data_IF_768629204208
#
_entry.id   IF_768629204208
#
_cell.length_a   1.000
_cell.length_b   1.000
_cell.length_c   1.000
_cell.angle_alpha   90.00
_cell.angle_beta   90.00
_cell.angle_gamma   90.00
#
_symmetry.space_group_name_H-M   'P 1'
#
loop_
_entity.id
_entity.type
_entity.pdbx_description
1 polymer ?
#
# COMPACT_ATOMS: atom_id res chain seq x y z
N UNK A 1 21.32 -28.45 13.17
CA UNK A 1 21.65 -27.14 12.60
C UNK A 1 21.57 -27.21 11.15
N UNK A 2 20.19 -27.22 10.97
CA UNK A 2 20.03 -27.17 9.31
C UNK A 2 18.62 -26.20 9.04
N UNK A 3 18.17 -25.55 10.29
CA UNK A 3 16.84 -24.95 10.72
C UNK A 3 16.82 -23.41 10.36
N UNK A 4 18.11 -22.62 9.62
CA UNK A 4 18.21 -21.08 10.02
C UNK A 4 17.99 -20.29 8.97
N UNK A 5 18.71 -21.12 7.77
CA UNK A 5 19.57 -20.77 6.37
C UNK A 5 17.78 -20.48 5.40
N UNK A 6 17.04 -21.01 5.31
CA UNK A 6 16.37 -21.05 4.40
C UNK A 6 15.00 -19.34 4.60
N UNK A 7 14.84 -19.18 5.62
CA UNK A 7 14.26 -18.58 5.98
C UNK A 7 14.09 -16.68 5.99
N UNK A 8 14.92 -16.22 5.27
CA UNK A 8 14.86 -14.74 5.17
C UNK A 8 15.72 -14.26 3.78
N UNK A 9 15.76 -15.02 2.59
CA UNK A 9 16.75 -14.36 1.86
C UNK A 9 15.95 -13.90 0.47
N UNK A 10 14.56 -14.24 0.42
CA UNK A 10 13.54 -14.11 -0.74
C UNK A 10 12.90 -12.76 -0.81
N UNK A 11 12.56 -11.78 -1.38
CA UNK A 11 11.74 -10.95 -1.78
C UNK A 11 10.09 -11.60 -1.49
N UNK A 12 9.73 -12.64 -1.64
CA UNK A 12 8.64 -13.22 -1.32
C UNK A 12 8.14 -13.16 -0.10
N UNK A 13 9.24 -12.64 1.43
CA UNK A 13 9.00 -12.23 2.24
C UNK A 13 8.44 -11.24 2.90
N UNK A 14 8.63 -10.17 1.88
CA UNK A 14 7.82 -8.84 1.91
C UNK A 14 6.37 -9.42 1.45
N UNK A 15 5.90 -10.40 0.84
CA UNK A 15 4.61 -10.75 0.29
C UNK A 15 4.03 -11.20 1.31
N UNK A 16 4.75 -12.46 1.94
CA UNK A 16 3.97 -13.20 3.24
C UNK A 16 3.66 -12.12 4.77
N UNK A 17 4.79 -11.21 4.81
CA UNK A 17 4.50 -10.29 5.86
C UNK A 17 3.86 -9.25 5.21
N UNK A 18 3.09 -8.77 4.17
CA UNK A 18 2.54 -8.21 3.61
C UNK A 18 0.74 -8.83 3.54
N UNK A 19 0.89 -10.08 3.12
CA UNK A 19 -0.50 -10.69 3.90
C UNK A 19 -0.80 -11.04 4.98
N UNK A 20 0.13 -11.03 6.06
CA UNK A 20 0.05 -10.90 7.32
C UNK A 20 -0.39 -9.84 8.10
N UNK A 21 0.16 -8.19 7.69
CA UNK A 21 -0.21 -7.27 7.92
C UNK A 21 -2.03 -6.83 7.07
N UNK A 22 -2.34 -7.46 6.75
CA UNK A 22 -3.53 -7.25 5.44
C UNK A 22 -4.53 -7.53 6.43
N UNK A 23 -4.20 -9.08 7.09
CA UNK A 23 -5.49 -10.04 7.86
C UNK A 23 -5.93 -9.10 8.97
N UNK A 24 -5.24 -8.12 9.93
CA UNK A 24 -6.15 -7.31 10.63
C UNK A 24 -7.20 -6.41 9.51
N UNK A 25 -7.01 -6.36 8.68
CA UNK A 25 -8.34 -5.36 7.77
C UNK A 25 -9.51 -6.25 7.62
N UNK A 26 -9.22 -7.45 7.32
CA UNK A 26 -10.28 -8.97 7.39
C UNK A 26 -11.06 -8.95 8.73
N UNK A 27 -10.05 -9.02 9.36
CA UNK A 27 -10.78 -9.20 10.97
C UNK A 27 -11.71 -7.96 11.72
N UNK A 28 -11.10 -6.29 11.15
CA UNK A 28 -11.91 -5.68 11.84
C UNK A 28 -13.41 -5.75 11.10
N UNK A 29 -13.10 -5.64 9.63
CA UNK A 29 -14.37 -5.90 9.30
C UNK A 29 -15.36 -6.73 9.35
N UNK A 30 -14.80 -8.05 9.29
CA UNK A 30 -15.91 -9.05 9.82
C UNK A 30 -16.14 -9.09 11.26
N UNK A 31 -15.50 -8.22 12.29
CA UNK A 31 -15.89 -8.09 13.61
C UNK A 31 -17.30 -7.14 13.85
N UNK A 32 -17.32 -5.87 12.82
CA UNK A 32 -17.93 -5.08 12.46
C UNK A 32 -19.50 -5.83 11.92
N UNK A 33 -18.93 -6.47 11.08
CA UNK A 33 -20.23 -6.78 9.85
C UNK A 33 -21.05 -8.31 10.09
N UNK A 34 -20.09 -8.91 10.86
CA UNK A 34 -20.41 -10.77 11.29
C UNK A 34 -20.19 -11.36 10.29
N UNK A 35 -19.49 -10.92 8.68
CA UNK A 35 -19.08 -11.60 7.64
C UNK A 35 -18.20 -11.24 6.40
N UNK A 36 -17.32 -11.73 5.80
CA UNK A 36 -16.78 -11.36 4.99
C UNK A 36 -17.17 -10.97 3.45
N UNK A 37 -17.40 -9.93 3.03
CA UNK A 37 -17.76 -9.20 1.97
C UNK A 37 -16.86 -9.02 1.05
N UNK A 38 -17.34 -8.58 -0.31
CA UNK A 38 -16.37 -8.32 -1.27
C UNK A 38 -15.53 -6.98 -0.74
N UNK A 39 -15.97 -5.98 -0.03
CA UNK A 39 -15.48 -4.97 0.51
C UNK A 39 -14.21 -5.70 0.90
N UNK A 40 -14.09 -6.25 2.03
CA UNK A 40 -13.42 -6.74 3.25
C UNK A 40 -12.23 -7.52 2.14
N UNK A 41 -12.62 -8.17 1.14
CA UNK A 41 -11.70 -9.07 0.50
C UNK A 41 -10.73 -7.75 -0.63
N UNK A 42 -11.52 -6.37 -0.79
CA UNK A 42 -10.65 -5.30 -1.27
C UNK A 42 -9.86 -4.62 -0.68
N UNK A 43 -9.84 -4.08 0.39
CA UNK A 43 -9.23 -3.44 2.07
C UNK A 43 -7.76 -4.61 2.15
N UNK A 44 -8.27 -5.65 2.05
CA UNK A 44 -7.12 -6.57 2.09
C UNK A 44 -6.20 -6.76 0.68
N UNK A 45 -6.78 -6.68 -0.42
CA UNK A 45 -6.41 -6.65 -1.16
C UNK A 45 -5.20 -5.25 -1.41
N UNK A 46 -5.95 -3.79 -1.52
CA UNK A 46 -5.27 -2.48 -1.36
C UNK A 46 -4.23 -2.59 -0.20
N UNK A 47 -4.38 -3.00 1.47
CA UNK A 47 -3.23 -3.10 1.93
C UNK A 47 -2.36 -4.10 1.61
N UNK A 48 -2.68 -5.09 1.06
CA UNK A 48 -1.37 -5.88 0.50
C UNK A 48 -0.86 -5.23 -0.52
N UNK A 49 -1.15 -4.87 -1.68
CA UNK A 49 -1.19 -3.91 -2.61
C UNK A 49 0.08 -2.90 -2.19
N UNK A 50 -0.41 -2.69 -1.20
CA UNK A 50 0.53 -1.18 -0.70
C UNK A 50 1.67 -1.59 0.44
N UNK A 51 1.64 -2.31 0.51
CA UNK A 51 2.67 -3.35 1.61
C UNK A 51 4.34 -3.38 0.59
N UNK A 52 4.29 -3.96 -0.79
CA UNK A 52 5.68 -3.80 -1.86
C UNK A 52 6.14 -2.63 -1.31
N UNK A 53 5.29 -1.25 -2.26
CA UNK A 53 6.33 -0.19 -2.43
C UNK A 53 6.36 0.38 -1.22
N UNK A 54 5.44 0.64 -0.10
CA UNK A 54 6.08 1.35 1.26
C UNK A 54 7.61 0.62 1.81
N UNK A 55 7.67 -0.58 1.69
CA UNK A 55 8.67 -1.54 2.04
C UNK A 55 9.50 -1.23 1.15
N UNK A 56 9.55 -1.43 -0.43
CA UNK A 56 10.47 -1.23 -0.91
C UNK A 56 10.92 0.63 -1.46
N UNK A 57 10.15 1.54 -0.96
CA UNK A 57 10.28 3.07 -0.64
C UNK A 57 11.39 2.84 0.37
N UNK A 58 11.14 2.12 1.37
CA UNK A 58 12.23 2.31 2.75
C UNK A 58 13.48 1.63 2.56
N UNK A 59 13.33 0.44 1.84
CA UNK A 59 14.54 -0.15 1.35
C UNK A 59 15.46 0.12 0.33
N UNK A 60 14.75 1.66 -0.28
CA UNK A 60 15.89 2.24 -1.58
C UNK A 60 16.31 3.52 -0.38
N UNK A 61 16.09 3.57 0.63
CA UNK A 61 16.98 4.69 1.62
C UNK A 61 18.03 3.99 2.31
N UNK A 62 17.97 3.09 2.71
CA UNK A 62 18.10 2.14 3.79
C UNK A 62 19.17 1.52 3.28
N UNK A 63 19.22 0.98 2.04
CA UNK A 63 19.66 -0.20 0.90
C UNK A 63 21.28 -0.01 1.00
N UNK A 64 22.33 0.69 1.30
CA UNK A 64 23.36 0.48 2.03
C UNK A 64 23.56 -0.07 2.69
N UNK A 65 22.94 -0.03 3.87
CA UNK A 65 23.12 -0.76 5.43
C UNK A 65 22.46 -2.05 4.81
N UNK A 66 21.47 -2.23 4.44
CA UNK A 66 20.88 -3.60 4.07
C UNK A 66 22.43 -4.34 3.08
N UNK A 67 22.58 -3.61 2.36
CA UNK A 67 24.04 -4.42 1.42
C UNK A 67 25.26 -4.42 2.40
N UNK A 68 25.07 -4.05 3.46
CA UNK A 68 26.56 -4.10 4.36
C UNK A 68 26.29 -5.42 5.03
N UNK A 69 25.24 -5.76 5.74
CA UNK A 69 24.44 -6.71 7.07
C UNK A 69 24.17 -7.71 5.34
N UNK A 70 24.18 -7.74 4.22
CA UNK A 70 23.97 -8.41 3.80
C UNK A 70 22.63 -9.30 3.49
N UNK A 71 21.51 -8.18 3.54
CA UNK A 71 19.83 -8.23 3.63
C UNK A 71 19.37 -8.03 2.03
N UNK A 72 18.75 -9.50 1.82
CA UNK A 72 18.97 -9.17 -0.27
C UNK A 72 17.12 -8.60 -0.36
N UNK A 73 17.54 -7.20 -0.18
CA UNK A 73 16.42 -6.47 -0.51
C UNK A 73 16.37 -6.47 -2.01
N UNK A 74 14.69 -6.35 -2.52
CA UNK A 74 15.21 -6.19 -3.81
C UNK A 74 15.92 -4.64 -4.71
N UNK A 75 16.15 -3.32 -3.87
CA UNK A 75 17.17 -2.96 -4.62
C UNK A 75 18.28 -3.45 -4.24
N UNK A 76 19.02 -4.07 -3.03
CA UNK A 76 19.93 -5.03 -3.44
C UNK A 76 20.42 -5.64 -3.93
N UNK A 77 19.16 -6.45 -4.45
CA UNK A 77 19.25 -7.53 -5.47
C UNK A 77 19.19 -7.05 -6.96
N UNK A 78 18.27 -6.87 -7.66
CA UNK A 78 17.73 -5.96 -8.26
C UNK A 78 18.25 -4.76 -9.08
N UNK A 79 18.73 -3.93 -7.85
CA UNK A 79 18.79 -2.73 -7.89
C UNK A 79 17.87 -1.58 -7.86
N UNK A 80 18.19 -0.60 -7.87
CA UNK A 80 17.09 0.85 -7.40
C UNK A 80 16.38 1.12 -8.55
N UNK A 81 16.59 1.18 -10.09
CA UNK A 81 16.00 1.19 -11.29
C UNK A 81 14.81 0.02 -11.38
N UNK A 82 14.96 -1.09 -11.15
CA UNK A 82 13.89 -2.16 -11.12
C UNK A 82 12.72 -2.03 -10.02
N UNK A 83 13.48 -1.99 -8.59
CA UNK A 83 12.62 -1.41 -7.46
C UNK A 83 11.71 -0.27 -7.91
N UNK A 84 12.10 0.88 -8.28
CA UNK A 84 11.09 1.98 -8.52
C UNK A 84 10.39 2.06 -9.31
N UNK A 85 10.63 1.06 -10.57
CA UNK A 85 9.29 0.40 -11.49
C UNK A 85 8.52 -0.23 -10.63
N UNK A 86 9.55 -1.44 -9.97
CA UNK A 86 8.28 -2.06 -9.32
C UNK A 86 7.14 -0.91 -8.89
N UNK A 87 7.63 -0.31 -7.41
CA UNK A 87 6.81 0.93 -6.44
C UNK A 87 5.70 1.16 -7.38
N UNK A 88 6.48 1.84 -8.98
CA UNK A 88 5.57 2.48 -9.87
C UNK A 88 4.28 1.52 -10.36
N UNK A 89 4.67 0.76 -10.59
CA UNK A 89 3.41 -0.42 -11.10
C UNK A 89 2.26 -0.98 -9.90
N UNK A 90 3.10 -1.20 -8.81
CA UNK A 90 2.22 -1.67 -7.59
C UNK A 90 1.66 -0.03 -7.40
N UNK A 91 1.72 0.99 -7.43
CA UNK A 91 1.53 2.30 -7.29
C UNK A 91 0.33 2.41 -7.87
N UNK A 92 0.06 1.97 -9.22
CA UNK A 92 -0.95 2.16 -9.95
C UNK A 92 -1.96 1.53 -9.77
N UNK A 93 -2.05 0.32 -9.39
CA UNK A 93 -2.69 -1.07 -9.23
C UNK A 93 -3.38 -0.55 -7.86
N UNK A 94 -2.79 -0.15 -6.90
CA UNK A 94 -3.39 0.62 -5.57
C UNK A 94 -4.42 1.78 -6.10
N UNK A 95 -4.00 2.48 -6.39
CA UNK A 95 -4.47 3.66 -6.78
C UNK A 95 -6.35 2.61 -7.94
N UNK A 96 -6.05 1.93 -8.72
CA UNK A 96 -6.88 1.49 -9.28
C UNK A 96 -7.87 0.29 -8.54
N UNK A 97 -6.99 -0.33 -7.39
CA UNK A 97 -7.91 -1.13 -6.40
C UNK A 97 -8.95 0.15 -5.36
N UNK A 98 -8.19 1.24 -5.03
CA UNK A 98 -8.91 2.41 -4.41
C UNK A 98 -9.99 3.08 -5.15
N UNK A 99 -10.41 2.80 -6.34
CA UNK A 99 -11.02 3.81 -7.17
C UNK A 99 -12.58 2.47 -7.64
N UNK A 100 -12.00 1.09 -7.47
CA UNK A 100 -12.90 -0.22 -7.14
C UNK A 100 -14.00 -0.21 -5.89
N UNK A 101 -13.21 0.22 -5.06
CA UNK A 101 -13.95 0.74 -4.14
C UNK A 101 -15.55 1.46 -3.69
N UNK A 102 -15.33 2.94 -4.85
CA UNK A 102 -15.93 3.75 -5.12
C UNK A 102 -16.85 3.16 -6.01
N UNK A 103 -16.44 2.80 -7.30
CA UNK A 103 -17.62 1.89 -8.63
C UNK A 103 -16.77 0.77 -8.92
N UNK A 104 -17.19 -0.13 -9.05
CA UNK A 104 -19.22 -0.68 -9.38
C UNK A 104 -19.19 -0.69 -7.59
N UNK A 105 -18.69 -1.09 -6.47
CA UNK A 105 -19.01 -1.51 -5.51
C UNK A 105 -19.79 -0.73 -4.62
N UNK A 106 -19.86 0.79 -4.89
CA UNK A 106 -20.58 1.75 -3.69
C UNK A 106 -20.52 1.58 -2.41
N UNK A 107 -19.25 0.85 -1.76
CA UNK A 107 -19.07 0.62 -1.08
C UNK A 107 -18.28 2.30 -0.30
N UNK A 108 -18.23 2.49 -0.53
CA UNK A 108 -17.52 4.00 -0.17
C UNK A 108 -18.24 5.21 -0.86
N UNK A 109 -18.90 6.06 -0.50
CA UNK A 109 -19.35 7.53 -0.91
C UNK A 109 -18.22 8.55 -1.69
N UNK A 110 -19.08 9.63 -1.66
CA UNK A 110 -18.40 10.77 -2.66
C UNK A 110 -17.31 11.44 -2.11
N UNK A 111 -17.24 11.19 -0.56
CA UNK A 111 -15.75 11.85 0.28
C UNK A 111 -14.77 11.27 -0.21
N UNK A 112 -14.95 10.24 0.10
CA UNK A 112 -13.78 8.73 -0.10
C UNK A 112 -13.69 8.74 -1.65
N UNK A 113 -14.04 9.11 -2.68
CA UNK A 113 -13.68 8.99 -4.01
C UNK A 113 -12.98 10.59 -3.82
N UNK A 114 -12.84 11.42 -3.49
CA UNK A 114 -12.58 12.86 -3.65
C UNK A 114 -11.15 12.31 -3.38
N UNK A 115 -10.87 12.05 -2.03
CA UNK A 115 -9.78 11.73 -0.96
C UNK A 115 -8.87 10.79 -1.90
N UNK A 116 -9.90 9.69 -2.22
CA UNK A 116 -8.85 8.16 -3.12
C UNK A 116 -8.09 9.03 -4.62
N UNK A 117 -8.88 10.11 -5.03
CA UNK A 117 -9.06 10.62 -6.96
C UNK A 117 -7.18 11.50 -6.19
N UNK A 118 -7.51 12.27 -5.32
CA UNK A 118 -6.62 13.44 -4.93
C UNK A 118 -4.94 13.01 -4.32
N UNK A 119 -5.20 11.88 -3.38
CA UNK A 119 -4.23 11.03 -3.54
C UNK A 119 -3.57 10.18 -3.56
N UNK A 120 -4.42 9.64 -4.25
CA UNK A 120 -3.95 8.82 -5.48
C UNK A 120 -3.22 9.05 -7.08
N UNK A 121 -3.65 10.65 -7.55
CA UNK A 121 -2.95 11.47 -8.21
C UNK A 121 -1.36 12.00 -7.78
N UNK A 122 -1.56 12.26 -5.90
CA UNK A 122 -0.46 12.22 -5.86
C UNK A 122 0.57 11.19 -5.34
N UNK A 123 0.35 10.42 -5.26
CA UNK A 123 0.99 9.20 -5.27
C UNK A 123 1.61 8.62 -6.41
N UNK A 124 1.05 8.67 -7.41
CA UNK A 124 1.31 8.51 -8.89
C UNK A 124 2.75 9.69 -9.04
N UNK A 125 2.27 10.94 -8.81
CA UNK A 125 2.89 11.90 -9.52
C UNK A 125 4.50 11.57 -8.77
N UNK A 126 4.42 11.37 -7.27
CA UNK A 126 5.65 11.10 -6.40
C UNK A 126 6.60 9.89 -7.31
N UNK A 127 5.66 8.87 -6.79
CA UNK A 127 6.15 7.45 -7.82
C UNK A 127 6.87 7.81 -9.03
N UNK A 128 5.56 8.23 -10.57
CA UNK A 128 6.71 8.74 -11.14
C UNK A 128 8.11 9.67 -11.50
N UNK A 129 8.08 10.30 -10.57
CA UNK A 129 9.45 11.27 -10.25
C UNK A 129 10.23 10.66 -9.57
N UNK A 130 10.14 9.23 -8.77
CA UNK A 130 11.01 8.47 -8.73
C UNK A 130 11.39 7.42 -9.17
N UNK A 131 10.56 7.04 -10.33
CA UNK A 131 10.66 6.31 -11.22
C UNK A 131 11.77 7.28 -12.66
N UNK A 132 11.73 8.55 -12.88
CA UNK A 132 12.95 9.57 -13.39
C UNK A 132 14.23 9.43 -12.60
N UNK A 133 14.27 9.36 -10.88
CA UNK A 133 15.39 9.69 -10.38
C UNK A 133 15.54 8.29 -9.30
N UNK A 134 15.87 7.24 -9.70
CA UNK A 134 15.88 6.28 -9.41
C UNK A 134 16.60 6.12 -7.65
N UNK A 135 17.85 7.14 -8.08
CA UNK A 135 18.98 7.23 -7.01
C UNK A 135 18.87 8.17 -5.98
N UNK A 136 17.39 9.01 -5.65
CA UNK A 136 17.17 10.22 -4.94
C UNK A 136 16.39 9.97 -3.80
N UNK A 137 17.27 10.11 -2.65
CA UNK A 137 16.56 9.49 -1.68
C UNK A 137 15.78 10.38 -0.60
N UNK A 138 15.43 11.28 -1.23
CA UNK A 138 14.55 12.17 -0.67
C UNK A 138 13.54 11.95 -1.64
N UNK A 139 13.14 12.25 -2.95
CA UNK A 139 12.04 11.57 -3.03
C UNK A 139 11.52 10.22 -3.15
N UNK A 140 12.04 9.34 -2.56
CA UNK A 140 12.41 7.67 -2.00
C UNK A 140 11.49 7.92 -0.52
N UNK A 141 12.28 8.83 0.53
CA UNK A 141 11.57 9.33 1.40
C UNK A 141 10.12 9.95 1.94
N UNK A 142 10.23 10.80 1.02
CA UNK A 142 8.62 11.42 0.60
C UNK A 142 7.77 10.78 -0.18
N UNK A 143 7.92 9.41 -0.47
CA UNK A 143 7.14 8.54 -1.48
C UNK A 143 7.17 7.71 -0.08
N UNK A 144 7.79 7.32 0.74
CA UNK A 144 7.65 6.38 1.96
C UNK A 144 6.90 7.30 2.80
N UNK A 145 7.04 8.07 3.37
CA UNK A 145 6.43 9.26 3.86
C UNK A 145 4.87 9.28 3.84
N UNK A 146 4.99 10.00 2.39
CA UNK A 146 3.21 9.90 1.79
C UNK A 146 2.34 8.88 1.72
N UNK A 147 3.46 7.57 1.50
CA UNK A 147 2.45 5.81 1.49
C UNK A 147 1.70 6.11 3.09
N UNK A 148 2.66 6.01 4.15
CA UNK A 148 1.75 6.34 5.36
C UNK A 148 0.74 7.15 5.44
N UNK A 149 0.63 8.44 4.76
CA UNK A 149 -0.32 9.36 5.18
C UNK A 149 -1.58 8.66 4.21
N UNK A 150 -1.13 8.73 3.17
CA UNK A 150 -2.31 7.88 2.35
C UNK A 150 -2.72 6.54 2.85
N UNK A 151 -2.25 5.91 3.68
CA UNK A 151 -3.36 4.96 4.40
C UNK A 151 -4.15 5.64 5.66
N UNK A 152 -3.57 6.21 6.09
CA UNK A 152 -4.07 7.25 7.17
C UNK A 152 -5.41 7.79 7.05
N UNK A 153 -4.91 8.59 5.55
CA UNK A 153 -6.33 9.26 5.06
C UNK A 153 -7.48 8.41 4.37
N UNK A 154 -7.07 7.52 3.60
CA UNK A 154 -7.82 6.61 3.19
C UNK A 154 -9.19 5.85 4.10
N UNK A 155 -8.02 5.25 5.39
CA UNK A 155 -8.63 4.63 6.28
C UNK A 155 -9.57 5.60 7.07
N UNK A 156 -9.33 6.58 7.19
CA UNK A 156 -10.03 7.93 8.21
C UNK A 156 -11.59 8.44 6.94
N UNK A 157 -11.04 8.48 5.68
CA UNK A 157 -12.20 9.01 4.99
C UNK A 157 -13.14 7.89 4.82
N UNK A 158 -12.87 6.06 5.03
CA UNK A 158 -13.53 5.36 5.04
C UNK A 158 -14.62 5.13 6.21
N UNK A 159 -13.57 5.59 7.74
CA UNK A 159 -14.42 5.94 8.77
C UNK A 159 -15.55 6.61 8.40
N UNK A 160 -15.28 7.58 8.03
CA UNK A 160 -15.77 8.71 7.70
C UNK A 160 -17.67 8.84 6.93
N UNK A 161 -16.99 7.74 6.08
CA UNK A 161 -18.23 7.06 5.11
C UNK A 161 -19.04 6.37 6.18
N UNK A 162 -18.44 5.38 7.00
CA UNK A 162 -19.00 4.42 7.23
C UNK A 162 -20.30 5.28 8.60
N UNK A 163 -19.63 6.13 9.40
CA UNK A 163 -20.71 6.94 10.21
C UNK A 163 -21.88 7.45 9.98
N UNK A 164 -23.19 6.60 10.65
CA UNK A 164 -24.58 6.75 9.70
C UNK A 164 -24.85 8.05 9.75
N UNK A 165 -24.68 9.16 10.78
CA UNK A 165 -24.81 10.53 10.08
C UNK A 165 -24.68 10.91 8.84
N UNK A 166 -23.94 10.17 8.36
CA UNK A 166 -23.57 10.70 6.24
C UNK A 166 -24.13 10.04 5.62
N UNK A 167 -24.31 8.27 6.16
CA UNK A 167 -25.82 7.50 5.12
C UNK A 167 -26.89 8.21 5.27
N UNK A 168 -27.15 9.40 6.02
CA UNK A 168 -28.69 9.92 5.91
C UNK A 168 -28.48 10.93 5.28
N UNK A 169 -27.59 11.82 4.60
CA UNK A 169 -27.18 13.22 4.06
C UNK A 169 -27.20 12.79 2.48
N UNK A 170 -26.38 11.68 2.53
CA UNK A 170 -26.06 11.01 0.83
C UNK A 170 -26.69 9.93 0.95
N UNK A 171 -27.77 9.04 0.42
CA UNK A 171 -28.16 7.79 0.50
C UNK A 171 -27.71 7.68 -1.40
N UNK A 172 -26.49 6.94 -1.40
CA UNK A 172 -26.15 6.30 -2.68
C UNK A 172 -26.53 4.54 -3.20
#
# INVERSE_FOLDING_TARGET
VYTHWLKRHSTQNIVIGGAAGAIPTLVGWAAVTGGLSWTAWLLFAIVFVWTPPHFWALALMIRDDYAKVGVPMLPVVAGNAATVKQIWYYSLVMVLASLLLVYPLHASGVVYAAIALVLGGLFIYKAWKLLHNPDDRDTAKGLFLFSILYMMLLCAGLVVDSLPLIRHILPS
#
